data_IF_391101002451
#
_entry.id   IF_391101002451
#
_cell.length_a   1.000
_cell.length_b   1.000
_cell.length_c   1.000
_cell.angle_alpha   90.00
_cell.angle_beta   90.00
_cell.angle_gamma   90.00
#
_symmetry.space_group_name_H-M   'P 1'
#
loop_
_entity.id
_entity.type
_entity.pdbx_description
1 polymer ?
#
# COMPACT_ATOMS: atom_id res chain seq x y z
N UNK A 1 -21.31 -30.01 23.74
CA UNK A 1 -21.51 -28.65 22.42
C UNK A 1 -20.54 -28.07 22.90
N UNK A 2 -19.84 -27.58 21.87
CA UNK A 2 -18.75 -26.69 21.58
C UNK A 2 -17.15 -26.66 22.27
N UNK A 3 -16.04 -27.70 21.98
CA UNK A 3 -14.91 -26.83 21.30
C UNK A 3 -14.49 -27.70 20.12
N UNK A 4 -14.70 -26.87 18.91
CA UNK A 4 -14.45 -27.32 17.51
C UNK A 4 -13.87 -26.20 16.79
N UNK A 5 -12.64 -24.97 17.96
CA UNK A 5 -12.22 -24.64 17.24
C UNK A 5 -11.17 -24.77 16.82
N UNK A 6 -10.48 -24.61 15.38
CA UNK A 6 -9.59 -24.27 14.53
C UNK A 6 -8.07 -25.15 14.44
N UNK A 7 -8.87 -26.56 13.77
CA UNK A 7 -7.72 -26.99 13.46
C UNK A 7 -7.06 -26.22 11.84
N UNK A 8 -5.90 -25.87 12.20
CA UNK A 8 -5.61 -25.14 11.30
C UNK A 8 -5.27 -26.16 10.07
N UNK A 9 -6.05 -26.35 8.85
CA UNK A 9 -5.92 -26.63 7.51
C UNK A 9 -4.96 -25.68 7.02
N UNK A 10 -3.54 -26.96 6.57
CA UNK A 10 -2.78 -26.56 5.68
C UNK A 10 -3.57 -26.52 4.38
N UNK A 11 -3.86 -25.24 3.56
CA UNK A 11 -4.21 -25.41 2.25
C UNK A 11 -3.72 -26.28 1.33
N UNK A 12 -4.55 -27.77 1.09
CA UNK A 12 -4.19 -28.18 -0.40
C UNK A 12 -3.67 -27.28 -1.11
N UNK A 13 -2.31 -27.42 -1.77
CA UNK A 13 -1.66 -26.94 -2.69
C UNK A 13 -2.05 -27.36 -3.51
N UNK A 14 -2.68 -27.21 -4.39
CA UNK A 14 -3.49 -26.56 -6.20
C UNK A 14 -2.93 -25.41 -6.31
N UNK A 15 -2.34 -25.39 -7.55
CA UNK A 15 -1.48 -25.00 -8.55
C UNK A 15 -1.80 -23.42 -8.76
N UNK A 16 -3.27 -23.60 -8.35
CA UNK A 16 -4.15 -22.40 -8.69
C UNK A 16 -3.79 -21.28 -7.39
N UNK A 17 -4.21 -21.72 -6.84
CA UNK A 17 -3.65 -21.13 -4.80
C UNK A 17 -2.10 -20.46 -5.18
N UNK A 18 -1.37 -20.97 -6.04
CA UNK A 18 0.45 -20.63 -5.62
C UNK A 18 0.23 -19.48 -6.85
N UNK A 19 -0.13 -19.74 -8.09
CA UNK A 19 -0.50 -18.79 -9.37
C UNK A 19 -1.23 -17.26 -8.82
N UNK A 20 -2.33 -17.26 -7.43
CA UNK A 20 -3.40 -16.47 -7.49
C UNK A 20 -2.18 -15.68 -5.94
N UNK A 21 -1.99 -16.32 -5.49
CA UNK A 21 -0.66 -15.79 -4.76
C UNK A 21 0.31 -15.18 -4.99
N UNK A 22 0.60 -15.55 -6.11
CA UNK A 22 1.56 -15.08 -6.66
C UNK A 22 1.59 -13.69 -7.26
N UNK A 23 0.18 -13.61 -8.31
CA UNK A 23 0.14 -12.53 -8.82
C UNK A 23 -0.24 -11.26 -7.57
N UNK A 24 -1.31 -11.48 -6.48
CA UNK A 24 -1.13 -10.76 -5.32
C UNK A 24 0.77 -10.63 -4.58
N UNK A 25 1.64 -11.13 -4.71
CA UNK A 25 2.43 -10.82 -4.08
C UNK A 25 3.10 -10.12 -5.25
N UNK A 26 3.33 -10.16 -6.42
CA UNK A 26 3.56 -9.01 -7.68
C UNK A 26 2.99 -7.82 -7.26
N UNK A 27 1.75 -7.70 -7.34
CA UNK A 27 1.20 -6.58 -7.04
C UNK A 27 1.38 -5.79 -6.16
N UNK A 28 1.69 -6.82 -4.92
CA UNK A 28 1.72 -5.84 -3.39
C UNK A 28 3.33 -5.52 -3.52
N UNK A 29 4.33 -5.69 -4.38
CA UNK A 29 6.01 -5.42 -4.75
C UNK A 29 5.34 -4.26 -5.22
N UNK A 30 4.48 -4.00 -6.37
CA UNK A 30 4.28 -2.68 -7.49
C UNK A 30 3.73 -1.88 -6.74
N UNK A 31 3.34 -2.02 -5.27
CA UNK A 31 2.42 -1.25 -4.90
C UNK A 31 4.01 -0.39 -3.50
N UNK A 32 4.68 -1.32 -3.20
CA UNK A 32 5.86 -1.05 -2.26
C UNK A 32 6.42 0.29 -3.31
N UNK A 33 6.89 -0.51 -4.33
CA UNK A 33 7.73 0.56 -5.44
C UNK A 33 7.06 1.81 -5.94
N UNK A 34 6.15 1.68 -6.34
CA UNK A 34 5.13 3.11 -6.58
C UNK A 34 5.37 3.58 -5.04
N UNK A 35 4.93 3.56 -4.22
CA UNK A 35 4.94 4.01 -2.94
C UNK A 35 6.48 4.76 -2.66
N UNK A 36 7.59 3.87 -2.58
CA UNK A 36 8.84 4.46 -2.20
C UNK A 36 9.39 5.49 -3.40
N UNK A 37 8.44 5.34 -5.03
CA UNK A 37 8.72 6.21 -5.51
C UNK A 37 8.45 7.72 -5.90
N UNK A 38 7.04 7.35 -5.38
CA UNK A 38 6.57 9.05 -4.50
C UNK A 38 6.92 9.60 -3.28
N UNK A 39 7.76 8.95 -2.38
CA UNK A 39 8.07 9.72 -1.34
C UNK A 39 9.90 9.61 -1.66
N UNK A 40 10.67 9.54 -2.60
CA UNK A 40 11.26 9.31 -3.33
C UNK A 40 11.66 10.74 -4.03
N UNK A 41 10.74 10.87 -4.85
CA UNK A 41 10.78 11.94 -5.51
C UNK A 41 10.14 13.25 -5.21
N UNK A 42 9.17 12.95 -3.96
CA UNK A 42 9.24 14.21 -3.11
C UNK A 42 9.75 14.96 -2.30
N UNK A 43 11.15 14.13 -2.25
CA UNK A 43 12.31 14.79 -1.40
C UNK A 43 12.13 14.49 0.14
N UNK A 44 11.29 13.81 0.65
CA UNK A 44 10.59 14.40 1.87
C UNK A 44 10.99 13.17 2.55
N UNK A 45 11.85 12.31 2.14
CA UNK A 45 12.83 11.09 2.44
C UNK A 45 12.07 9.56 2.33
N UNK A 46 12.21 8.21 2.83
CA UNK A 46 12.28 7.27 2.16
C UNK A 46 12.10 6.36 3.25
N UNK A 47 11.75 5.38 2.93
CA UNK A 47 11.79 4.05 4.43
C UNK A 47 13.10 3.65 4.65
N UNK A 48 13.53 3.57 6.59
CA UNK A 48 14.87 3.68 6.39
C UNK A 48 15.72 2.41 6.11
N UNK A 49 15.21 1.55 5.57
CA UNK A 49 16.33 0.49 4.69
C UNK A 49 16.43 1.18 3.22
N UNK A 50 15.93 1.63 2.98
CA UNK A 50 16.28 2.58 1.27
C UNK A 50 16.72 3.85 1.26
N UNK A 51 16.35 4.53 2.48
CA UNK A 51 17.41 5.72 2.91
C UNK A 51 19.14 5.08 3.13
N UNK A 52 18.95 4.06 3.88
CA UNK A 52 20.53 3.34 4.15
C UNK A 52 21.23 2.86 2.66
N UNK A 53 20.41 2.01 1.93
CA UNK A 53 21.09 2.08 0.55
C UNK A 53 21.33 2.78 -0.32
N UNK A 54 20.77 3.74 -0.12
CA UNK A 54 20.51 4.93 -0.98
C UNK A 54 22.17 5.60 -0.60
N UNK A 55 22.11 6.07 0.50
CA UNK A 55 23.55 6.56 1.19
C UNK A 55 24.60 5.46 1.28
N UNK A 56 24.55 4.16 1.11
CA UNK A 56 26.10 3.65 0.55
C UNK A 56 25.90 3.04 -0.73
N UNK A 57 25.39 3.45 -1.47
CA UNK A 57 24.93 3.41 -2.65
C UNK A 57 25.81 4.18 -3.34
N UNK A 58 25.60 5.50 -2.90
CA UNK A 58 25.53 7.26 -3.32
C UNK A 58 27.88 7.09 -2.71
N UNK A 59 28.12 6.58 -1.88
CA UNK A 59 29.42 6.56 -1.37
C UNK A 59 30.54 5.43 -2.51
N UNK A 60 29.40 4.83 -2.69
CA UNK A 60 29.98 3.18 -4.03
C UNK A 60 29.84 3.78 -4.99
N UNK A 61 29.24 4.86 -5.64
CA UNK A 61 28.90 4.96 -7.05
C UNK A 61 28.35 4.17 -7.56
N UNK A 62 27.65 3.47 -6.81
CA UNK A 62 26.51 2.24 -7.50
C UNK A 62 25.07 2.50 -7.78
N UNK A 63 24.20 2.17 -8.32
CA UNK A 63 22.67 2.53 -8.92
C UNK A 63 22.37 1.88 -7.73
N UNK A 64 20.84 2.15 -7.19
CA UNK A 64 20.39 1.99 -5.49
C UNK A 64 19.85 0.57 -6.31
N UNK A 65 19.55 -0.04 -7.68
CA UNK A 65 18.77 -1.39 -7.44
C UNK A 65 19.58 -2.04 -7.87
N UNK A 66 21.03 -1.99 -8.04
CA UNK A 66 22.32 -2.95 -7.77
C UNK A 66 22.74 -3.28 -6.06
N UNK A 67 22.97 -2.05 -5.73
CA UNK A 67 23.27 -1.96 -4.36
C UNK A 67 21.97 -2.85 -3.35
N UNK A 68 21.11 -2.46 -3.57
CA UNK A 68 20.19 -2.98 -2.71
C UNK A 68 19.75 -4.53 -2.97
N UNK A 69 19.92 -5.13 -4.13
CA UNK A 69 20.14 -6.47 -4.71
C UNK A 69 21.15 -7.07 -3.70
N UNK A 70 22.19 -6.36 -3.51
CA UNK A 70 23.71 -7.26 -2.92
C UNK A 70 23.27 -6.77 -1.66
N UNK A 71 22.73 -5.77 -0.76
CA UNK A 71 22.41 -5.63 0.67
C UNK A 71 21.67 -6.81 0.52
N UNK A 72 19.91 -6.94 -0.07
CA UNK A 72 19.35 -8.28 0.12
C UNK A 72 20.13 -9.35 0.00
N UNK A 73 21.03 -9.54 -0.62
CA UNK A 73 21.48 -10.79 -0.52
C UNK A 73 22.45 -11.53 0.57
N UNK A 74 23.17 -10.43 1.13
CA UNK A 74 23.97 -10.58 2.29
C UNK A 74 23.11 -10.74 3.41
N UNK A 75 22.21 -10.17 3.42
CA UNK A 75 20.62 -10.37 4.47
C UNK A 75 20.03 -11.41 4.34
N UNK A 76 20.14 -12.06 3.06
CA UNK A 76 20.01 -13.50 2.54
C UNK A 76 20.54 -14.57 3.18
N UNK A 77 22.01 -14.16 3.34
CA UNK A 77 22.75 -15.19 3.90
C UNK A 77 22.52 -15.29 5.06
N UNK A 78 22.72 -14.31 5.73
CA UNK A 78 22.66 -14.23 7.12
C UNK A 78 21.40 -15.48 7.45
N UNK A 79 20.54 -14.77 6.93
CA UNK A 79 18.77 -16.04 7.21
C UNK A 79 18.51 -16.66 6.36
N UNK A 80 19.74 -17.31 5.81
CA UNK A 80 19.45 -18.36 5.52
C UNK A 80 20.48 -19.73 6.83
N UNK A 81 21.19 -18.92 7.26
CA UNK A 81 21.36 -20.05 8.80
C UNK A 81 20.40 -20.04 9.72
N UNK A 82 19.68 -19.24 9.74
CA UNK A 82 18.85 -18.63 10.81
C UNK A 82 17.41 -19.12 10.65
N UNK A 83 16.98 -19.34 9.20
CA UNK A 83 15.77 -19.93 9.15
C UNK A 83 15.30 -20.17 7.53
N UNK A 84 16.02 -20.99 6.75
CA UNK A 84 15.30 -21.82 5.68
C UNK A 84 13.86 -21.44 5.07
N UNK A 85 13.09 -21.77 5.81
CA UNK A 85 11.53 -22.11 5.87
C UNK A 85 10.74 -20.49 5.25
N UNK A 86 11.71 -19.90 5.43
CA UNK A 86 10.62 -18.28 5.04
C UNK A 86 11.43 -18.30 3.61
N UNK A 87 12.25 -18.54 2.64
CA UNK A 87 12.24 -18.57 1.18
C UNK A 87 11.36 -19.41 0.59
N UNK A 88 10.92 -18.03 -0.73
CA UNK A 88 10.19 -18.49 -1.65
C UNK A 88 10.71 -17.73 -2.95
N UNK A 89 9.71 -18.12 -3.77
CA UNK A 89 8.92 -17.15 -5.14
C UNK A 89 9.06 -15.99 -4.60
N UNK A 90 8.29 -15.26 -3.56
CA UNK A 90 7.69 -14.17 -2.96
C UNK A 90 9.16 -13.36 -2.67
N UNK A 91 10.45 -13.95 -2.14
CA UNK A 91 11.45 -13.56 -1.63
C UNK A 91 12.05 -12.82 -3.26
N UNK A 92 12.28 -13.63 -3.82
CA UNK A 92 13.37 -13.48 -5.42
C UNK A 92 12.08 -12.31 -5.71
N UNK A 93 11.24 -12.23 -6.01
CA UNK A 93 10.51 -11.02 -6.57
C UNK A 93 10.87 -10.01 -5.69
N UNK A 94 10.42 -9.89 -4.91
CA UNK A 94 10.62 -8.26 -3.81
C UNK A 94 12.20 -8.24 -3.91
N UNK A 95 13.05 -8.83 -3.88
CA UNK A 95 14.38 -8.67 -3.52
C UNK A 95 15.04 -8.04 -5.08
N UNK A 96 14.47 -8.53 -6.26
CA UNK A 96 14.64 -8.40 -7.63
C UNK A 96 13.89 -6.98 -7.74
N UNK A 97 12.74 -7.46 -8.14
CA UNK A 97 11.74 -6.05 -8.40
C UNK A 97 11.74 -4.58 -8.36
N UNK A 98 11.86 -4.64 -6.51
CA UNK A 98 12.05 -3.43 -5.58
C UNK A 98 12.21 -2.58 -6.00
N UNK A 99 13.68 -2.74 -6.48
CA UNK A 99 14.69 -1.26 -6.80
C UNK A 99 14.45 -1.09 -8.18
N UNK A 100 14.23 -2.25 -9.20
CA UNK A 100 14.07 -1.93 -10.47
C UNK A 100 12.73 -0.79 -10.76
N UNK A 101 11.42 -1.68 -10.15
CA UNK A 101 10.44 -0.48 -10.13
C UNK A 101 10.30 0.57 -9.92
N UNK A 102 10.98 0.41 -8.41
CA UNK A 102 11.21 2.36 -7.66
C UNK A 102 11.88 3.10 -8.71
N UNK A 103 12.84 2.63 -9.21
CA UNK A 103 13.71 3.25 -10.69
C UNK A 103 12.83 3.77 -11.68
N UNK A 104 11.77 2.74 -12.25
CA UNK A 104 11.20 2.73 -13.78
C UNK A 104 9.81 3.66 -12.97
N UNK A 105 9.12 3.34 -11.87
CA UNK A 105 8.26 5.03 -11.29
C UNK A 105 8.82 6.13 -11.29
N UNK A 106 10.05 6.41 -10.80
CA UNK A 106 10.68 7.64 -10.57
C UNK A 106 10.75 8.28 -11.93
N UNK A 107 11.28 7.35 -12.79
CA UNK A 107 11.33 7.75 -14.25
C UNK A 107 9.88 8.29 -14.89
N UNK A 108 8.65 7.37 -14.62
CA UNK A 108 7.39 7.50 -15.23
C UNK A 108 6.82 8.75 -14.19
N UNK A 109 7.07 9.07 -12.71
CA UNK A 109 6.78 10.73 -12.08
C UNK A 109 7.72 11.67 -12.81
N UNK A 110 8.73 11.80 -12.99
CA UNK A 110 9.62 12.88 -13.45
C UNK A 110 9.11 13.16 -15.06
N UNK A 111 8.72 12.27 -15.75
CA UNK A 111 8.29 12.57 -17.15
C UNK A 111 6.85 13.06 -16.99
N UNK A 112 5.94 12.83 -16.25
CA UNK A 112 4.55 13.34 -15.41
C UNK A 112 4.57 14.75 -15.11
N UNK A 113 5.33 14.98 -13.89
CA UNK A 113 5.34 16.19 -13.34
C UNK A 113 6.36 17.02 -13.16
N UNK A 114 7.47 16.61 -14.39
CA UNK A 114 8.75 17.42 -13.79
C UNK A 114 9.38 18.23 -12.73
N UNK A 115 10.33 19.34 -13.38
CA UNK A 115 11.26 19.40 -11.44
C UNK A 115 10.20 20.67 -10.52
N UNK A 116 9.16 20.57 -11.05
CA UNK A 116 8.82 21.98 -10.32
C UNK A 116 7.39 21.01 -9.46
N UNK A 117 7.97 20.96 -7.74
CA UNK A 117 7.25 20.24 -7.10
C UNK A 117 7.01 21.40 -5.86
N UNK A 118 5.73 21.61 -5.53
CA UNK A 118 4.92 22.13 -4.68
C UNK A 118 4.98 21.85 -3.45
N UNK A 119 5.32 22.46 -2.60
CA UNK A 119 5.09 22.02 -1.15
C UNK A 119 3.50 20.99 -0.40
N UNK A 120 2.53 21.62 -1.67
CA UNK A 120 1.25 20.61 -1.20
C UNK A 120 1.65 18.96 -1.91
N UNK A 121 2.44 19.27 -3.34
CA UNK A 121 2.80 17.68 -3.56
C UNK A 121 3.67 16.61 -2.98
N UNK A 122 4.66 17.44 -2.43
CA UNK A 122 5.58 16.79 -1.96
C UNK A 122 4.79 16.08 -0.21
N UNK A 123 4.20 16.79 0.22
CA UNK A 123 3.10 16.31 1.25
C UNK A 123 2.38 15.05 1.13
N UNK A 124 1.49 15.37 -0.10
CA UNK A 124 0.31 14.11 -0.65
C UNK A 124 0.98 13.39 -1.12
N UNK A 125 2.20 13.30 -1.73
CA UNK A 125 2.94 12.22 -1.84
C UNK A 125 3.83 10.71 -1.02
N UNK A 126 4.11 12.27 0.01
CA UNK A 126 4.40 11.30 1.04
C UNK A 126 3.41 10.56 2.33
N UNK A 127 2.50 11.13 2.43
CA UNK A 127 1.07 10.42 2.56
C UNK A 127 0.82 9.12 1.73
N UNK A 128 0.68 9.58 0.90
CA UNK A 128 0.11 8.20 0.14
C UNK A 128 1.11 7.35 -0.43
N UNK A 129 2.35 8.02 -0.72
CA UNK A 129 3.18 6.75 -0.54
C UNK A 129 3.41 5.68 0.52
N UNK A 130 3.44 6.81 1.77
CA UNK A 130 3.36 5.83 3.28
C UNK A 130 2.42 4.59 3.00
N UNK A 131 0.89 4.46 2.70
CA UNK A 131 -0.23 4.44 2.75
C UNK A 131 0.14 2.80 1.44
N UNK A 132 0.85 3.50 0.09
CA UNK A 132 1.27 2.33 -0.55
C UNK A 132 2.27 1.57 -0.82
N UNK A 133 3.18 2.19 0.21
CA UNK A 133 4.75 1.17 0.94
C UNK A 133 3.92 -0.08 2.02
N UNK A 134 3.00 0.64 2.93
CA UNK A 134 3.06 -0.46 3.87
C UNK A 134 1.46 -0.97 3.42
N UNK A 135 0.77 -0.88 2.67
CA UNK A 135 -0.11 -1.61 2.13
C UNK A 135 0.28 -3.29 1.13
N UNK A 136 1.32 -2.23 0.70
CA UNK A 136 2.00 -3.35 -0.52
C UNK A 136 2.52 -4.34 0.37
N UNK A 137 3.60 -4.08 1.21
CA UNK A 137 4.39 -4.77 2.32
C UNK A 137 3.47 -5.65 3.04
N UNK A 138 1.81 -5.27 3.76
CA UNK A 138 0.81 -6.10 4.08
C UNK A 138 0.27 -7.44 3.01
N UNK A 139 -0.14 -6.84 1.84
CA UNK A 139 -0.32 -7.93 0.33
C UNK A 139 0.68 -9.00 0.18
N UNK A 140 1.68 -8.83 0.17
CA UNK A 140 2.52 -9.73 -0.50
C UNK A 140 3.11 -10.30 1.04
N UNK A 141 3.46 -9.78 1.90
CA UNK A 141 3.50 -10.54 3.52
C UNK A 141 2.29 -11.88 3.37
N UNK A 142 1.34 -11.34 3.47
CA UNK A 142 0.49 -12.49 3.76
C UNK A 142 -0.08 -13.30 2.57
N UNK A 143 0.58 -13.57 1.81
CA UNK A 143 1.21 -14.09 0.45
C UNK A 143 1.66 -16.05 1.16
N UNK A 144 2.18 -15.36 1.83
CA UNK A 144 3.51 -16.32 2.07
C UNK A 144 3.98 -17.11 1.63
N UNK A 145 4.35 -17.08 0.42
CA UNK A 145 5.07 -17.03 -0.62
C UNK A 145 6.73 -16.95 -0.64
N UNK A 146 6.75 -16.50 0.39
CA UNK A 146 8.32 -16.16 0.50
C UNK A 146 8.44 -14.76 0.98
N UNK A 147 9.29 -14.08 2.39
CA UNK A 147 9.14 -12.96 2.89
C UNK A 147 10.88 -12.35 2.28
N UNK A 148 10.87 -11.00 1.97
CA UNK A 148 12.13 -10.52 1.59
C UNK A 148 13.35 -10.65 3.19
N UNK A 149 14.05 -10.82 3.05
CA UNK A 149 15.17 -10.60 4.07
C UNK A 149 14.83 -9.71 5.06
N UNK A 150 15.71 -7.97 4.79
CA UNK A 150 14.87 -7.13 5.72
C UNK A 150 13.44 -7.41 6.20
N UNK A 151 12.16 -7.60 5.82
CA UNK A 151 11.01 -7.78 6.14
C UNK A 151 10.95 -8.86 6.68
N UNK A 152 11.88 -10.20 6.69
CA UNK A 152 11.74 -11.32 7.58
C UNK A 152 12.57 -10.87 9.15
N UNK A 153 13.27 -10.08 9.32
CA UNK A 153 13.74 -9.59 10.61
C UNK A 153 12.34 -9.74 11.93
N UNK A 154 11.54 -9.12 11.23
CA UNK A 154 10.54 -8.64 12.46
C UNK A 154 10.02 -9.35 13.13
N UNK A 155 9.17 -10.35 11.69
CA UNK A 155 8.96 -11.89 11.85
C UNK A 155 9.57 -12.50 13.07
N UNK A 156 10.57 -12.99 12.10
CA UNK A 156 11.19 -13.63 13.06
C UNK A 156 11.60 -13.33 14.51
N UNK A 157 12.18 -12.49 14.84
CA UNK A 157 12.02 -11.86 16.52
C UNK A 157 10.70 -12.00 17.08
N UNK A 158 9.47 -11.53 16.87
CA UNK A 158 8.09 -10.99 17.07
C UNK A 158 7.93 -12.84 17.41
N UNK A 159 8.21 -13.90 16.79
CA UNK A 159 8.49 -15.52 16.85
C UNK A 159 9.25 -15.72 18.19
N UNK A 160 10.03 -15.28 17.93
CA UNK A 160 11.27 -16.26 18.74
C UNK A 160 11.08 -15.60 20.21
N UNK A 161 10.60 -14.21 20.32
CA UNK A 161 10.71 -13.34 21.92
C UNK A 161 9.45 -13.56 21.97
N UNK A 162 8.26 -13.55 21.24
CA UNK A 162 6.61 -13.31 21.83
C UNK A 162 6.22 -12.28 22.11
N UNK A 163 6.85 -10.79 21.46
CA UNK A 163 6.61 -9.77 21.48
C UNK A 163 5.72 -9.18 20.27
N UNK A 164 5.09 -8.83 20.45
CA UNK A 164 4.19 -7.58 19.22
C UNK A 164 5.03 -7.60 18.30
N UNK A 165 4.68 -7.71 16.56
CA UNK A 165 5.61 -7.31 15.68
C UNK A 165 5.48 -5.68 15.50
N UNK A 166 4.21 -4.93 15.55
CA UNK A 166 4.55 -3.75 15.91
C UNK A 166 5.50 -2.78 16.33
N UNK A 167 5.80 -3.55 17.71
CA UNK A 167 7.11 -3.40 18.32
C UNK A 167 8.56 -3.35 17.64
N UNK A 168 8.79 -4.64 17.58
CA UNK A 168 9.99 -5.02 16.68
C UNK A 168 9.85 -4.50 15.30
N UNK A 169 9.14 -4.22 14.56
CA UNK A 169 9.15 -3.37 13.25
C UNK A 169 9.38 -2.01 13.42
N UNK A 170 9.26 -1.39 14.59
CA UNK A 170 9.27 0.14 14.57
C UNK A 170 10.41 0.27 15.38
N UNK A 171 11.02 -0.80 16.40
CA UNK A 171 12.69 -0.93 16.43
C UNK A 171 13.28 -0.86 15.60
N UNK A 172 13.20 -1.80 14.40
CA UNK A 172 13.92 -2.36 13.35
C UNK A 172 14.05 -1.37 12.74
N UNK A 173 12.88 -0.54 12.48
CA UNK A 173 13.03 0.74 11.19
C UNK A 173 13.84 1.84 11.96
N UNK A 174 13.53 1.85 13.67
CA UNK A 174 14.17 3.28 14.15
C UNK A 174 16.01 3.06 13.58
N UNK A 175 16.58 1.44 14.45
CA UNK A 175 18.18 1.11 14.33
C UNK A 175 18.63 1.52 12.88
N UNK A 176 18.07 0.95 11.87
CA UNK A 176 18.47 1.40 9.95
C UNK A 176 18.09 3.05 9.98
N UNK A 177 16.80 3.48 10.64
CA UNK A 177 16.79 5.27 9.92
C UNK A 177 18.05 5.68 10.90
N UNK A 178 18.84 5.34 12.03
CA UNK A 178 19.77 5.77 12.60
C UNK A 178 21.28 5.39 11.83
N UNK A 179 20.72 3.85 11.38
CA UNK A 179 22.18 3.93 10.66
C UNK A 179 22.24 4.63 8.75
N UNK A 180 21.04 4.98 8.51
CA UNK A 180 20.79 5.65 7.48
C UNK A 180 21.39 6.92 7.22
N UNK A 181 20.93 7.62 8.50
CA UNK A 181 21.58 9.26 9.18
C UNK A 181 23.60 8.86 8.94
N UNK A 182 23.69 8.31 9.93
CA UNK A 182 24.73 8.49 9.67
C UNK A 182 26.12 7.53 8.63
N UNK A 183 25.15 7.16 7.14
CA UNK A 183 25.87 6.78 5.93
C UNK A 183 25.16 7.99 5.40
N UNK A 184 25.08 8.93 5.80
CA UNK A 184 24.56 9.99 4.54
C UNK A 184 23.67 9.67 3.37
N UNK A 185 22.44 8.70 3.89
CA UNK A 185 21.32 8.37 3.24
C UNK A 185 20.02 9.21 2.72
N UNK A 186 19.39 9.24 3.01
CA UNK A 186 18.16 9.88 1.87
C UNK A 186 16.96 10.05 3.21
N UNK A 187 17.45 11.11 4.20
CA UNK A 187 16.95 10.86 5.41
C UNK A 187 16.00 12.16 5.57
N UNK A 188 14.71 12.15 5.56
CA UNK A 188 13.34 13.32 5.83
C UNK A 188 12.85 12.92 6.82
N UNK A 189 11.74 13.97 6.97
CA UNK A 189 10.85 13.55 7.49
C UNK A 189 9.34 12.79 7.66
N UNK A 190 9.58 11.99 6.42
CA UNK A 190 8.84 11.16 6.07
C UNK A 190 9.45 9.65 6.41
N UNK A 191 10.87 9.96 6.25
CA UNK A 191 11.55 8.67 7.16
C UNK A 191 11.70 8.53 8.47
N UNK A 192 11.49 9.56 8.94
CA UNK A 192 11.13 9.80 10.88
C UNK A 192 9.46 8.55 11.00
N UNK A 193 8.71 9.45 10.05
CA UNK A 193 7.59 9.12 10.28
C UNK A 193 7.20 7.96 9.81
N UNK A 194 7.53 7.35 8.80
CA UNK A 194 7.79 5.64 8.24
C UNK A 194 8.28 5.23 9.27
N UNK A 195 9.19 5.00 9.95
CA UNK A 195 10.14 3.88 11.20
C UNK A 195 8.86 4.17 12.30
N UNK A 196 8.28 5.08 12.72
CA UNK A 196 7.29 5.12 13.83
C UNK A 196 6.18 4.56 13.09
N UNK A 197 5.41 4.17 12.34
CA UNK A 197 3.91 4.15 11.96
C UNK A 197 4.06 3.01 11.00
N UNK A 198 5.07 2.66 10.42
CA UNK A 198 4.99 1.56 9.55
C UNK A 198 4.41 0.39 9.87
N UNK A 199 5.43 -0.07 11.00
CA UNK A 199 4.35 -1.65 11.93
C UNK A 199 3.58 -1.07 12.21
N UNK A 200 2.78 0.02 12.95
CA UNK A 200 1.15 -0.07 13.40
C UNK A 200 0.43 -0.18 11.80
N UNK A 201 0.96 0.71 10.88
CA UNK A 201 0.04 0.97 9.81
C UNK A 201 -0.12 -0.53 8.25
N UNK A 202 1.08 -1.60 9.19
CA UNK A 202 1.16 -3.06 8.28
C UNK A 202 0.19 -3.84 9.20
N UNK A 203 0.33 -3.79 10.18
CA UNK A 203 -0.68 -4.63 10.83
C UNK A 203 -2.15 -4.43 10.80
N UNK A 204 -2.31 -3.13 10.91
CA UNK A 204 -3.46 -2.02 10.58
C UNK A 204 -3.83 -3.02 9.01
N UNK A 205 -3.37 -2.85 8.01
CA UNK A 205 -3.58 -3.18 6.61
C UNK A 205 -3.71 -4.74 6.58
N UNK A 206 -3.00 -5.40 7.40
CA UNK A 206 -2.86 -7.16 7.81
C UNK A 206 -4.22 -7.39 8.08
N UNK A 207 -5.33 -6.71 8.93
CA UNK A 207 -6.01 -7.23 9.63
C UNK A 207 -7.23 -6.93 9.14
N UNK A 208 -7.06 -5.42 7.88
CA UNK A 208 -8.43 -4.99 7.18
C UNK A 208 -8.46 -5.61 6.05
N UNK A 209 -7.32 -5.57 5.31
CA UNK A 209 -7.53 -5.85 3.91
C UNK A 209 -6.72 -7.21 3.36
N UNK A 210 -5.50 -7.66 4.01
CA UNK A 210 -4.81 -8.85 3.14
C UNK A 210 -5.19 -9.56 3.48
N UNK A 211 -5.94 -10.08 5.30
CA UNK A 211 -6.40 -10.99 5.65
C UNK A 211 -7.37 -11.45 4.99
N UNK A 212 -8.51 -10.40 4.79
CA UNK A 212 -9.51 -10.00 4.18
C UNK A 212 -9.73 -10.85 2.32
N UNK A 213 -8.48 -10.64 1.71
CA UNK A 213 -8.46 -10.99 0.34
C UNK A 213 -7.91 -12.48 0.27
N UNK A 214 -7.32 -12.51 1.20
CA UNK A 214 -6.13 -14.14 1.33
C UNK A 214 -7.50 -15.21 1.72
N UNK A 215 -8.47 -14.99 2.63
CA UNK A 215 -9.64 -15.29 3.04
C UNK A 215 -10.37 -16.01 1.79
N UNK A 216 -10.26 -14.44 0.97
CA UNK A 216 -11.07 -14.94 -0.48
C UNK A 216 -10.28 -15.48 -1.47
N UNK A 217 -9.04 -15.73 -1.49
CA UNK A 217 -8.39 -16.12 -2.31
C UNK A 217 -8.41 -17.91 -2.19
N UNK A 218 -8.33 -18.19 -0.64
CA UNK A 218 -8.37 -19.25 -0.57
C UNK A 218 -9.78 -19.85 -0.66
N UNK A 219 -10.74 -19.68 0.15
CA UNK A 219 -12.53 -20.35 -0.16
C UNK A 219 -12.25 -20.20 -2.28
N UNK A 220 -11.82 -19.42 -2.63
CA UNK A 220 -12.00 -19.81 -4.25
C UNK A 220 -11.11 -20.79 -4.88
N UNK A 221 -9.32 -20.95 -4.25
CA UNK A 221 -8.63 -21.71 -4.83
C UNK A 221 -9.63 -23.43 -4.15
N UNK A 222 -10.52 -23.23 -2.85
CA UNK A 222 -10.69 -25.05 -2.56
C UNK A 222 -11.63 -24.68 -3.37
N UNK A 223 -12.27 -24.22 -3.97
CA UNK A 223 -14.01 -24.36 -4.48
C UNK A 223 -13.28 -23.89 -6.16
N UNK A 224 -13.01 -23.95 -7.35
CA UNK A 224 -12.40 -24.03 -8.49
C UNK A 224 -13.75 -23.99 -9.32
N UNK A 225 -14.80 -23.18 -9.10
CA UNK A 225 -15.56 -22.51 -9.92
C UNK A 225 -15.46 -22.18 -11.63
N UNK A 226 -14.88 -22.47 -12.51
CA UNK A 226 -14.76 -21.77 -13.67
C UNK A 226 -15.69 -20.92 -13.78
N UNK A 227 -16.50 -20.80 -13.28
CA UNK A 227 -17.98 -19.63 -14.14
C UNK A 227 -17.47 -18.77 -12.56
N UNK A 228 -17.05 -18.66 -11.21
CA UNK A 228 -16.93 -17.86 -10.47
C UNK A 228 -15.57 -17.19 -10.79
N UNK A 229 -14.51 -17.33 -11.37
CA UNK A 229 -13.53 -17.33 -12.05
C UNK A 229 -14.03 -15.86 -13.28
N UNK A 230 -14.66 -16.39 -14.02
CA UNK A 230 -15.57 -15.61 -15.29
C UNK A 230 -15.64 -14.38 -14.81
N UNK A 231 -17.12 -15.08 -13.63
CA UNK A 231 -17.70 -13.93 -13.68
C UNK A 231 -17.00 -13.04 -12.60
N UNK A 232 -16.00 -13.05 -11.75
CA UNK A 232 -15.59 -12.40 -11.34
C UNK A 232 -14.29 -11.61 -12.42
N UNK A 233 -13.38 -11.83 -12.83
CA UNK A 233 -12.58 -11.77 -14.06
C UNK A 233 -13.62 -10.29 -14.75
N UNK A 234 -14.50 -10.78 -15.01
CA UNK A 234 -15.90 -9.86 -16.10
C UNK A 234 -16.03 -8.98 -14.87
N UNK A 235 -16.07 -9.39 -14.07
CA UNK A 235 -17.35 -8.02 -13.19
C UNK A 235 -15.97 -7.10 -12.66
N UNK A 236 -14.25 -7.47 -12.36
CA UNK A 236 -13.85 -6.92 -12.04
C UNK A 236 -13.30 -5.69 -13.21
N UNK A 237 -13.53 -6.55 -14.98
CA UNK A 237 -13.17 -5.94 -16.55
C UNK A 237 -14.03 -5.38 -16.33
N UNK A 238 -15.44 -5.11 -15.87
CA UNK A 238 -16.71 -4.60 -16.12
C UNK A 238 -16.38 -3.15 -15.69
N UNK A 239 -16.56 -3.46 -13.95
CA UNK A 239 -16.67 -2.73 -12.65
C UNK A 239 -15.24 -1.19 -13.32
N UNK A 240 -13.86 -1.82 -13.54
CA UNK A 240 -13.17 -0.94 -14.30
C UNK A 240 -13.10 -0.19 -15.82
N UNK A 241 -13.63 -1.04 -16.24
CA UNK A 241 -14.40 -0.33 -17.56
C UNK A 241 -15.24 0.78 -17.30
N UNK A 242 -16.12 0.49 -16.37
CA UNK A 242 -17.09 1.30 -16.10
C UNK A 242 -16.66 2.81 -15.34
N UNK A 243 -16.29 2.81 -14.34
CA UNK A 243 -14.97 3.78 -13.99
C UNK A 243 -14.14 4.37 -15.31
N UNK A 244 -13.67 3.86 -15.58
CA UNK A 244 -12.70 4.47 -16.76
C UNK A 244 -13.56 5.59 -17.93
N UNK A 245 -14.90 4.62 -18.07
CA UNK A 245 -15.79 5.56 -19.50
C UNK A 245 -16.49 6.45 -18.43
N UNK A 246 -16.77 6.29 -17.73
CA UNK A 246 -17.38 7.72 -16.97
C UNK A 246 -16.61 8.48 -16.60
N UNK A 247 -14.98 8.31 -15.90
CA UNK A 247 -14.31 9.49 -15.93
C UNK A 247 -13.49 10.49 -17.34
N UNK A 248 -13.51 9.41 -18.14
CA UNK A 248 -13.33 9.44 -19.67
C UNK A 248 -14.70 10.73 -20.18
N UNK A 249 -15.49 10.33 -19.95
CA UNK A 249 -16.63 10.51 -20.60
C UNK A 249 -16.73 11.86 -19.75
N UNK A 250 -16.89 11.75 -18.59
CA UNK A 250 -16.54 13.53 -17.77
C UNK A 250 -16.05 14.39 -18.19
N UNK A 251 -14.13 14.07 -18.23
CA UNK A 251 -13.18 14.83 -19.10
C UNK A 251 -13.52 15.06 -19.91
N UNK A 252 -13.96 14.58 -21.14
CA UNK A 252 -14.70 15.11 -22.56
C UNK A 252 -15.71 16.09 -22.39
N UNK A 253 -16.89 16.10 -21.35
CA UNK A 253 -17.49 16.84 -21.18
C UNK A 253 -17.26 17.96 -20.95
N UNK A 254 -16.55 17.47 -19.75
CA UNK A 254 -15.92 19.14 -18.84
C UNK A 254 -14.85 19.77 -20.00
N UNK A 255 -13.94 19.14 -20.78
CA UNK A 255 -13.38 19.77 -21.47
C UNK A 255 -14.30 20.41 -23.07
N UNK A 256 -15.42 20.02 -23.24
CA UNK A 256 -15.87 20.47 -24.40
C UNK A 256 -17.02 21.56 -24.15
N UNK A 257 -17.29 21.50 -22.38
CA UNK A 257 -18.40 22.86 -22.31
C UNK A 257 -17.29 23.98 -21.50
N UNK A 258 -16.20 23.77 -21.07
CA UNK A 258 -14.86 24.47 -20.57
C UNK A 258 -14.42 25.15 -22.09
N UNK A 259 -14.49 24.37 -22.97
CA UNK A 259 -13.66 25.28 -24.34
C UNK A 259 -13.82 26.98 -24.55
N UNK A 260 -15.28 26.92 -24.08
CA UNK A 260 -16.16 28.07 -24.55
C UNK A 260 -15.87 29.09 -24.02
N UNK A 261 -15.47 29.00 -22.66
CA UNK A 261 -15.28 30.03 -21.80
C UNK A 261 -14.03 30.34 -21.54
N UNK A 262 -14.40 32.16 -21.31
CA UNK A 262 -12.60 32.70 -20.98
C UNK A 262 -12.48 32.29 -19.67
N UNK A 263 -11.04 32.87 -18.73
CA UNK A 263 -10.25 32.46 -17.86
C UNK A 263 -10.98 33.07 -16.72
N UNK A 264 -11.57 34.25 -17.15
CA UNK A 264 -12.43 34.85 -15.86
C UNK A 264 -14.12 34.70 -16.05
N UNK A 265 -14.83 34.06 -16.67
CA UNK A 265 -15.95 33.02 -16.69
C UNK A 265 -15.39 32.00 -15.87
N UNK A 266 -14.44 31.19 -15.84
CA UNK A 266 -14.10 30.32 -15.20
C UNK A 266 -13.68 30.11 -14.04
N UNK A 267 -13.55 31.03 -13.60
CA UNK A 267 -13.17 31.60 -12.11
C UNK A 267 -14.23 32.04 -11.19
N UNK A 268 -15.81 32.47 -11.87
CA UNK A 268 -16.57 32.90 -11.47
C UNK A 268 -17.62 31.84 -11.18
N UNK A 269 -17.42 30.77 -12.79
CA UNK A 269 -18.22 29.71 -12.65
C UNK A 269 -17.42 28.33 -10.96
N UNK A 270 -15.98 28.56 -10.98
CA UNK A 270 -15.55 27.81 -9.68
C UNK A 270 -15.85 28.38 -8.38
N UNK A 271 -15.87 29.76 -8.63
CA UNK A 271 -16.33 30.67 -7.21
C UNK A 271 -17.87 30.26 -6.79
N UNK A 272 -18.67 30.35 -7.65
CA UNK A 272 -20.42 29.75 -7.77
C UNK A 272 -20.75 28.73 -7.41
N UNK A 273 -19.75 27.85 -7.97
CA UNK A 273 -19.68 26.30 -7.50
C UNK A 273 -18.95 25.93 -6.19
N UNK A 274 -18.36 26.56 -5.72
CA UNK A 274 -17.22 26.08 -4.36
C UNK A 274 -18.70 27.09 -3.20
N UNK A 275 -19.54 28.13 -3.75
CA UNK A 275 -20.49 28.65 -2.82
C UNK A 275 -21.31 27.34 -2.51
N UNK A 276 -22.11 26.61 -3.82
CA UNK A 276 -22.75 26.18 -3.78
C UNK A 276 -22.39 24.57 -3.16
N UNK A 277 -21.40 23.98 -3.22
CA UNK A 277 -20.78 23.00 -2.35
C UNK A 277 -20.88 23.02 -0.81
N UNK A 278 -20.44 24.36 -0.60
CA UNK A 278 -20.30 24.69 1.44
C UNK A 278 -21.91 24.82 1.25
N UNK A 279 -23.16 25.51 0.61
CA UNK A 279 -24.31 25.40 0.97
C UNK A 279 -25.00 23.43 1.25
N UNK A 280 -24.35 22.91 0.21
CA UNK A 280 -24.47 21.27 -0.01
C UNK A 280 -24.11 20.75 1.51
N UNK A 281 -22.85 21.23 2.14
CA UNK A 281 -22.31 20.09 2.90
C UNK A 281 -23.13 20.78 4.38
N UNK A 282 -23.38 21.66 4.26
CA UNK A 282 -24.27 22.47 5.27
C UNK A 282 -25.63 21.23 5.64
N UNK A 283 -26.13 21.20 4.23
CA UNK A 283 -27.26 20.73 4.00
C UNK A 283 -27.51 19.14 4.13
N UNK A 284 -26.20 18.46 4.04
CA UNK A 284 -25.57 16.81 4.57
C UNK A 284 -25.90 16.65 6.00
N UNK A 285 -24.98 18.08 6.33
CA UNK A 285 -24.80 17.71 8.19
C UNK A 285 -26.50 17.83 9.04
N UNK A 286 -27.06 19.02 7.89
CA UNK A 286 -28.49 18.71 8.73
C UNK A 286 -29.35 17.35 8.91
N UNK A 287 -29.28 16.70 7.05
CA UNK A 287 -29.60 15.25 6.88
C UNK A 287 -29.23 14.49 8.38
N UNK A 288 -27.29 14.58 7.88
CA UNK A 288 -27.37 13.23 9.24
C UNK A 288 -27.48 13.96 10.86
N UNK A 289 -28.06 14.55 10.84
CA UNK A 289 -28.17 15.59 12.22
C UNK A 289 -29.72 14.53 12.50
N UNK A 290 -30.58 14.74 11.02
CA UNK A 290 -32.23 14.55 11.48
C UNK A 290 -31.81 13.07 11.40
N UNK A 291 -31.30 12.55 10.79
CA UNK A 291 -31.32 11.11 11.14
C UNK A 291 -30.79 10.27 11.92
N UNK A 292 -29.80 11.22 12.25
CA UNK A 292 -29.71 10.76 14.09
C UNK A 292 -30.38 10.65 14.97
N UNK A 293 -31.29 11.86 15.23
CA UNK A 293 -32.68 12.22 15.86
C UNK A 293 -33.66 11.32 15.52
N UNK A 294 -33.62 11.19 14.44
CA UNK A 294 -35.17 9.90 14.38
C UNK A 294 -34.55 8.56 14.49
N UNK A 295 -33.33 7.97 14.49
CA UNK A 295 -32.56 6.84 15.39
C UNK A 295 -32.89 6.69 16.89
N UNK A 296 -32.51 8.21 17.56
CA UNK A 296 -32.86 8.47 18.63
C UNK A 296 -34.10 8.08 19.12
N UNK A 297 -35.02 8.81 18.47
CA UNK A 297 -36.88 8.79 18.67
C UNK A 297 -36.99 7.16 18.37
N UNK A 298 -36.53 6.90 17.28
CA UNK A 298 -36.98 5.18 17.09
C UNK A 298 -36.43 4.61 18.35
N UNK A 299 -35.15 4.49 18.85
CA UNK A 299 -34.77 3.89 20.45
C UNK A 299 -35.68 4.24 21.31
N UNK A 300 -36.33 5.55 21.33
CA UNK A 300 -37.36 5.95 22.57
C UNK A 300 -38.56 5.17 22.26
N UNK A 301 -38.78 4.78 21.53
CA UNK A 301 -40.02 4.31 21.29
C UNK A 301 -40.14 2.27 21.34
N UNK A 302 -39.33 1.70 21.22
CA UNK A 302 -38.29 0.61 21.38
C UNK A 302 -38.52 -0.39 19.93
N UNK A 303 -38.46 0.51 19.00
CA UNK A 303 -38.91 -0.27 17.35
C UNK A 303 -37.47 -0.42 17.25
N UNK A 304 -37.03 -1.48 17.71
CA UNK A 304 -35.23 -2.15 17.21
C UNK A 304 -35.58 -2.29 16.38
N UNK A 305 -34.74 -2.19 15.06
CA UNK A 305 -34.49 -2.14 13.85
C UNK A 305 -34.33 -4.05 14.46
N UNK A 306 -34.46 -5.09 12.84
CA UNK A 306 -34.31 -6.39 13.12
C UNK A 306 -33.49 -6.27 11.49
#
# INVERSE_FOLDING_TARGET
>A
MDNAISKSSRPKHNYLSIALRTILSFIGVSLIGLGAALMREGHVGLDPYTALNIGVSGHLGMELGTYQLISNLVIFVFILIFNIKQIGIGTILNMVLVGYEIQWFSNIYENIFGAQINFFVIIVDGAIGLLFFTLGTSIYMSTKLGVAPYDAIAPTISERFHIKYQYVRTVQDILFMVAAVIAGGAYGIMTIVTAFFAGPLITFWNKNVSEFIMEHVNHFSNEPSVNNVENGVLGASRQSYNWLHRAYRSTVYIQRHLSGYTDQELEEIINENNHQLRQNLIFMKHLEKLHHSLNEELKRRGLNQK
#
